data_IF_529478960834
#
_entry.id   IF_529478960834
#
_cell.length_a   1.000
_cell.length_b   1.000
_cell.length_c   1.000
_cell.angle_alpha   90.00
_cell.angle_beta   90.00
_cell.angle_gamma   90.00
#
_symmetry.space_group_name_H-M   'P 1'
#
loop_
_entity.id
_entity.type
_entity.pdbx_description
1 polymer ?
#
# COMPACT_ATOMS: atom_id res chain seq x y z
N UNK A 1 10.25 21.69 14.37
CA UNK A 1 9.17 23.01 14.35
C UNK A 1 7.76 22.28 13.82
N UNK A 2 7.40 20.94 14.32
CA UNK A 2 6.04 21.08 15.50
C UNK A 2 5.73 21.29 16.53
N UNK A 3 6.70 21.74 17.49
CA UNK A 3 6.28 21.81 18.82
C UNK A 3 5.62 23.20 18.79
N UNK A 4 5.81 23.89 17.84
CA UNK A 4 5.58 25.50 18.04
C UNK A 4 3.81 25.93 17.51
N UNK A 5 3.36 24.81 16.58
CA UNK A 5 2.57 24.60 15.63
C UNK A 5 0.81 24.55 16.98
N UNK A 6 1.30 23.41 18.02
CA UNK A 6 0.64 22.75 18.44
C UNK A 6 0.62 23.12 20.09
N UNK A 7 -0.18 23.20 21.01
CA UNK A 7 -0.01 22.83 22.65
C UNK A 7 0.58 22.00 23.14
N UNK A 8 0.41 20.84 22.39
CA UNK A 8 0.64 19.47 23.03
C UNK A 8 2.98 19.07 22.29
N UNK A 9 2.98 19.99 21.91
CA UNK A 9 4.18 19.89 21.42
C UNK A 9 4.69 19.08 20.43
N UNK A 10 4.15 18.55 19.48
CA UNK A 10 4.22 17.79 19.09
C UNK A 10 5.27 17.87 17.65
N UNK A 11 6.74 16.49 18.43
CA UNK A 11 7.51 16.99 17.11
C UNK A 11 7.90 15.90 15.99
N UNK A 12 7.02 15.56 15.36
CA UNK A 12 6.54 14.95 14.39
C UNK A 12 5.26 15.07 13.53
N UNK A 13 5.88 15.71 12.31
CA UNK A 13 4.71 15.89 11.47
C UNK A 13 4.13 14.97 10.48
N UNK A 14 4.87 14.16 10.42
CA UNK A 14 4.58 12.93 9.62
C UNK A 14 4.89 11.27 10.31
N UNK A 15 3.76 10.76 10.33
CA UNK A 15 3.59 9.54 11.03
C UNK A 15 2.80 8.33 9.94
N UNK A 16 3.72 7.29 10.21
CA UNK A 16 3.63 5.42 9.62
C UNK A 16 2.82 4.68 10.36
N UNK A 17 1.67 4.48 9.49
CA UNK A 17 0.98 3.49 10.52
C UNK A 17 0.79 2.23 9.46
N UNK A 18 1.00 1.28 10.44
CA UNK A 18 1.25 -0.14 9.37
C UNK A 18 -0.57 -0.79 10.07
N UNK A 19 -0.83 -1.14 8.63
CA UNK A 19 -2.27 -2.08 8.48
C UNK A 19 -2.02 -3.40 8.51
N UNK A 20 -2.11 -4.64 9.83
CA UNK A 20 -2.14 -6.03 9.33
C UNK A 20 -3.34 -6.46 8.55
N UNK A 21 -3.45 -7.70 8.53
CA UNK A 21 -4.35 -8.54 7.89
C UNK A 21 -5.31 -8.67 8.94
N UNK A 22 -5.49 -8.50 10.10
CA UNK A 22 -6.56 -8.42 10.79
C UNK A 22 -7.38 -7.71 11.05
N UNK A 23 -8.76 -7.72 11.23
CA UNK A 23 -9.91 -6.65 11.61
C UNK A 23 -9.14 -5.79 12.71
N UNK A 24 -8.55 -6.18 13.73
CA UNK A 24 -8.28 -5.28 14.71
C UNK A 24 -6.98 -4.73 14.06
N UNK A 25 -6.41 -5.16 13.56
CA UNK A 25 -4.98 -4.71 13.24
C UNK A 25 -5.79 -3.28 12.54
N UNK A 26 -7.12 -3.34 11.20
CA UNK A 26 -7.09 -2.56 10.36
C UNK A 26 -7.68 -1.38 11.17
N UNK A 27 -8.85 -1.82 12.52
CA UNK A 27 -9.56 -1.05 13.14
C UNK A 27 -9.19 -0.43 14.07
N UNK A 28 -7.23 -0.63 14.50
CA UNK A 28 -6.35 0.27 15.21
C UNK A 28 -6.01 0.93 14.79
N UNK A 29 -5.50 0.56 13.47
CA UNK A 29 -4.88 1.65 12.47
C UNK A 29 -5.65 2.80 11.98
N UNK A 30 -7.49 2.55 11.74
CA UNK A 30 -7.95 3.42 11.52
C UNK A 30 -8.12 4.22 12.78
N UNK A 31 -8.08 3.86 14.17
CA UNK A 31 -8.52 4.84 15.17
C UNK A 31 -7.46 5.57 15.28
N UNK A 32 -6.18 4.98 15.19
CA UNK A 32 -4.78 5.91 14.85
C UNK A 32 -4.61 6.90 14.37
N UNK A 33 -5.33 6.35 12.48
CA UNK A 33 -5.09 7.15 11.62
C UNK A 33 -5.83 9.01 12.13
N UNK A 34 -6.91 8.63 12.66
CA UNK A 34 -7.91 9.74 13.36
C UNK A 34 -7.27 10.46 14.34
N UNK A 35 -6.78 9.93 14.83
CA UNK A 35 -5.93 10.67 15.96
C UNK A 35 -4.96 11.36 15.79
N UNK A 36 -4.32 10.97 14.71
CA UNK A 36 -2.75 11.89 14.61
C UNK A 36 -3.46 13.02 13.15
N UNK A 37 -4.18 12.73 12.69
CA UNK A 37 -4.59 13.85 11.99
C UNK A 37 -5.00 14.74 12.28
N UNK A 38 -6.22 14.30 13.20
CA UNK A 38 -6.90 15.50 14.60
C UNK A 38 -5.43 16.62 14.93
N UNK A 39 -4.48 16.05 15.34
CA UNK A 39 -3.05 16.28 16.34
C UNK A 39 -2.35 16.86 14.54
N UNK A 40 -2.65 16.81 13.29
CA UNK A 40 -1.99 17.94 12.18
C UNK A 40 -1.29 17.03 11.72
N UNK A 41 -0.88 16.07 11.95
CA UNK A 41 0.24 15.02 11.26
C UNK A 41 -0.33 14.51 9.66
N UNK A 42 0.81 14.30 8.76
CA UNK A 42 0.18 13.93 7.37
C UNK A 42 0.51 12.25 7.94
N UNK A 43 -0.31 11.10 6.80
CA UNK A 43 -0.10 9.98 6.97
C UNK A 43 0.25 9.20 6.22
N UNK A 44 1.35 8.56 6.54
CA UNK A 44 2.27 7.40 5.57
C UNK A 44 1.03 6.36 6.51
N UNK A 45 0.20 5.02 5.02
CA UNK A 45 -0.81 3.76 5.79
C UNK A 45 0.06 3.16 4.63
N UNK A 46 0.59 2.27 5.87
CA UNK A 46 1.48 0.72 4.53
C UNK A 46 0.07 0.20 5.24
N UNK A 47 -0.77 -0.70 3.59
CA UNK A 47 -1.95 -1.61 3.93
C UNK A 47 -1.19 -2.85 2.79
N UNK A 48 0.19 -2.90 2.62
CA UNK A 48 0.24 -3.77 1.57
C UNK A 48 0.41 -5.31 2.22
N UNK A 49 0.10 -5.62 3.26
CA UNK A 49 -0.24 -6.63 4.30
C UNK A 49 -1.10 -7.29 4.48
N UNK A 50 -2.36 -6.44 4.10
CA UNK A 50 -3.67 -6.97 3.67
C UNK A 50 -4.11 -7.85 2.41
N UNK A 51 -4.87 -8.80 2.67
CA UNK A 51 -4.73 -10.16 2.24
C UNK A 51 -6.02 -9.27 0.60
N UNK A 52 -5.83 -9.89 -0.30
CA UNK A 52 -6.22 -9.30 -1.73
C UNK A 52 -7.62 -9.79 -1.76
N UNK A 53 -8.56 -9.23 -2.32
CA UNK A 53 -10.04 -10.17 -2.98
C UNK A 53 -9.79 -11.62 -3.05
N UNK A 54 -10.74 -11.95 -2.69
CA UNK A 54 -11.03 -13.90 -2.63
C UNK A 54 -10.58 -14.46 -2.20
N UNK A 55 -9.82 -14.11 -1.22
CA UNK A 55 -8.70 -14.66 -0.35
C UNK A 55 -9.38 -15.55 0.78
N UNK A 56 -9.05 -16.46 1.08
CA UNK A 56 -10.21 -17.30 2.11
C UNK A 56 -9.91 -16.63 3.34
N UNK A 57 -11.14 -16.44 4.31
CA UNK A 57 -11.08 -16.57 5.75
C UNK A 57 -11.42 -17.64 6.21
N UNK A 58 -11.49 -17.63 7.68
CA UNK A 58 -12.34 -18.83 8.22
C UNK A 58 -12.51 -20.28 8.09
N UNK A 59 -11.06 -20.39 7.12
CA UNK A 59 -10.81 -21.78 6.83
C UNK A 59 -11.83 -21.99 5.24
N UNK A 60 -12.08 -21.01 4.75
CA UNK A 60 -12.61 -20.90 3.41
C UNK A 60 -14.08 -20.49 3.24
N UNK A 61 -15.05 -20.63 4.72
CA UNK A 61 -16.13 -20.39 4.96
C UNK A 61 -16.59 -18.74 4.21
N UNK A 62 -15.77 -17.97 4.19
CA UNK A 62 -16.11 -16.65 3.84
C UNK A 62 -14.62 -15.79 2.77
N UNK A 63 -15.49 -15.37 1.57
CA UNK A 63 -14.14 -14.80 0.88
C UNK A 63 -14.06 -13.46 1.38
N UNK A 64 -12.40 -12.85 1.78
CA UNK A 64 -12.15 -11.10 1.29
C UNK A 64 -13.06 -10.55 0.53
N UNK A 65 -13.15 -9.27 0.83
CA UNK A 65 -13.79 -8.56 -0.20
C UNK A 65 -12.92 -7.60 -0.74
N UNK A 66 -11.26 -7.48 -0.38
CA UNK A 66 -10.63 -6.59 -1.20
C UNK A 66 -9.58 -6.14 -0.40
N UNK A 67 -9.17 -4.81 -0.78
CA UNK A 67 -8.25 -3.81 0.03
C UNK A 67 -9.25 -2.62 -0.16
N UNK A 68 -10.29 -2.40 -1.09
CA UNK A 68 -10.85 -0.93 -1.62
C UNK A 68 -12.00 -0.64 -0.55
N UNK A 69 -12.85 -1.51 0.29
CA UNK A 69 -13.57 -1.06 0.89
C UNK A 69 -12.80 -0.68 2.34
N UNK A 70 -11.80 -1.23 3.06
CA UNK A 70 -10.69 -0.50 3.68
C UNK A 70 -10.53 0.70 3.45
N UNK A 71 -9.24 1.13 2.24
CA UNK A 71 -9.14 1.95 1.77
C UNK A 71 -10.51 3.42 2.20
N UNK A 72 -11.19 2.72 1.91
CA UNK A 72 -12.54 3.71 1.78
C UNK A 72 -13.21 4.28 3.33
N UNK A 73 -12.61 3.37 3.91
CA UNK A 73 -12.73 3.88 5.59
C UNK A 73 -11.60 4.34 5.92
N UNK A 74 -10.73 4.18 5.64
CA UNK A 74 -9.16 5.65 6.05
C UNK A 74 -9.65 6.74 5.58
N UNK A 75 -10.26 6.82 4.41
CA UNK A 75 -9.95 7.90 3.64
C UNK A 75 -11.10 8.74 3.80
N UNK A 76 -12.25 8.01 4.40
CA UNK A 76 -13.28 8.28 5.32
C UNK A 76 -12.75 9.44 6.94
N UNK A 77 -12.12 8.17 7.37
CA UNK A 77 -11.65 9.08 8.83
C UNK A 77 -10.46 9.73 8.55
N UNK A 78 -9.67 10.27 7.09
CA UNK A 78 -9.30 11.21 6.96
C UNK A 78 -9.84 12.60 6.78
N UNK A 79 -10.70 12.17 6.31
CA UNK A 79 -11.55 13.35 6.22
C UNK A 79 -12.19 13.92 7.07
N UNK A 80 -12.53 13.28 7.98
CA UNK A 80 -13.57 13.88 9.46
C UNK A 80 -13.04 13.79 10.30
N UNK A 81 -11.51 13.89 10.33
CA UNK A 81 -10.93 14.32 11.37
C UNK A 81 -10.02 15.06 10.92
N UNK A 82 -10.39 16.74 10.68
CA UNK A 82 -10.09 17.64 10.18
C UNK A 82 -9.58 18.90 11.50
N UNK A 83 -8.14 18.84 10.66
CA UNK A 83 -7.23 20.10 11.14
C UNK A 83 -7.72 21.45 11.92
N UNK A 84 -8.81 21.55 12.45
CA UNK A 84 -8.68 23.02 13.39
C UNK A 84 -10.07 23.03 12.12
N UNK A 85 -11.22 22.33 11.28
CA UNK A 85 -11.63 22.88 10.25
C UNK A 85 -11.11 23.65 9.17
N UNK A 86 -9.80 23.94 9.15
CA UNK A 86 -9.34 24.82 8.22
C UNK A 86 -8.57 24.13 7.21
N UNK A 87 -7.86 22.93 7.16
CA UNK A 87 -7.75 22.29 6.37
C UNK A 87 -7.86 20.56 6.55
N UNK A 88 -8.05 19.96 5.44
CA UNK A 88 -8.47 18.31 5.66
C UNK A 88 -7.20 18.04 5.54
N UNK A 89 -7.23 16.75 6.22
CA UNK A 89 -6.08 15.71 6.60
C UNK A 89 -5.44 14.97 5.41
N UNK A 90 -4.34 14.88 5.14
CA UNK A 90 -3.77 13.62 3.98
C UNK A 90 -2.77 12.70 4.77
N UNK A 91 -3.21 11.72 3.70
CA UNK A 91 -2.69 10.87 3.87
C UNK A 91 -2.13 9.86 2.41
N UNK A 92 -0.92 9.36 2.52
CA UNK A 92 -0.74 8.56 1.14
C UNK A 92 -0.52 6.53 2.02
N UNK A 93 -1.38 5.98 0.86
CA UNK A 93 -1.16 4.63 0.90
C UNK A 93 -0.52 3.92 0.09
N UNK A 94 0.76 3.18 1.03
CA UNK A 94 1.65 2.28 0.10
C UNK A 94 1.49 0.87 0.01
N UNK A 95 1.47 0.51 -1.23
CA UNK A 95 1.28 -1.15 -1.35
C UNK A 95 2.46 -1.79 -2.09
N UNK A 96 3.17 -2.74 -2.33
CA UNK A 96 4.00 -3.04 -2.98
C UNK A 96 3.35 -3.75 -4.89
N UNK A 97 4.26 -3.59 -5.27
CA UNK A 97 4.03 -4.15 -6.63
C UNK A 97 3.58 -5.06 -6.78
N UNK A 98 3.83 -6.43 -6.26
CA UNK A 98 3.74 -7.43 -6.03
C UNK A 98 2.08 -8.13 -5.55
N UNK A 99 1.80 -6.85 -5.33
CA UNK A 99 0.04 -7.22 -4.61
C UNK A 99 -0.85 -7.60 -5.48
N UNK A 100 -2.02 -8.85 -5.10
CA UNK A 100 -2.78 -9.08 -5.93
C UNK A 100 -3.52 -8.24 -6.68
N UNK A 101 -3.98 -6.99 -5.73
CA UNK A 101 -4.99 -5.88 -6.19
C UNK A 101 -4.32 -4.83 -7.42
N UNK A 102 -3.25 -5.24 -7.32
CA UNK A 102 -1.92 -3.63 -7.66
C UNK A 102 -2.67 -2.87 -9.18
N UNK A 103 -3.47 -3.55 -9.97
CA UNK A 103 -3.94 -3.10 -11.58
C UNK A 103 -5.46 -1.85 -10.54
N UNK A 104 -6.33 -2.80 -9.26
CA UNK A 104 -7.21 -1.95 -8.71
C UNK A 104 -6.54 -0.61 -8.63
N UNK A 105 -5.59 -0.91 -7.55
CA UNK A 105 -4.93 0.01 -7.11
C UNK A 105 -4.68 1.53 -7.80
N UNK A 106 -3.95 1.17 -8.77
CA UNK A 106 -3.31 2.10 -9.01
C UNK A 106 -4.05 3.32 -9.94
N UNK A 107 -5.54 2.44 -9.91
CA UNK A 107 -6.73 3.47 -10.65
C UNK A 107 -7.57 4.10 -9.92
N UNK A 108 -7.35 3.82 -8.38
CA UNK A 108 -8.25 4.09 -7.45
C UNK A 108 -8.26 5.95 -7.90
N UNK A 109 -7.48 6.11 -8.04
CA UNK A 109 -7.60 7.71 -8.01
C UNK A 109 -7.98 8.66 -9.63
N UNK A 110 -8.68 8.10 -10.43
CA UNK A 110 -8.70 8.72 -11.38
C UNK A 110 -10.00 9.14 -11.69
N UNK A 111 -10.29 9.60 -12.99
CA UNK A 111 -12.09 10.00 -12.65
C UNK A 111 -12.92 8.92 -13.87
N UNK A 112 -12.08 8.15 -13.69
CA UNK A 112 -12.78 6.83 -14.68
C UNK A 112 -13.85 5.93 -13.93
N UNK A 113 -14.50 5.41 -14.25
CA UNK A 113 -15.61 4.21 -13.58
C UNK A 113 -16.42 4.91 -12.55
N UNK A 114 -16.92 3.68 -11.48
CA UNK A 114 -18.02 4.30 -10.14
C UNK A 114 -17.34 4.64 -9.34
N UNK A 115 -18.30 5.52 -8.70
CA UNK A 115 -17.19 5.99 -7.46
C UNK A 115 -17.18 4.69 -6.19
N UNK A 116 -17.87 3.52 -6.49
CA UNK A 116 -17.81 2.23 -5.63
C UNK A 116 -16.48 1.85 -5.73
N UNK A 117 -15.88 1.86 -7.01
CA UNK A 117 -14.33 1.49 -7.05
C UNK A 117 -13.47 2.35 -7.38
N UNK A 118 -13.78 3.66 -6.68
CA UNK A 118 -12.76 4.57 -6.35
C UNK A 118 -12.70 5.15 -5.24
N UNK A 119 -11.06 5.51 -4.59
CA UNK A 119 -10.70 6.20 -4.07
C UNK A 119 -10.09 7.92 -3.62
N UNK A 120 -10.22 8.51 -4.28
CA UNK A 120 -9.86 9.71 -4.27
C UNK A 120 -9.12 10.65 -3.49
N UNK A 121 -9.07 10.54 -2.38
CA UNK A 121 -8.89 11.99 -1.55
C UNK A 121 -8.13 11.22 -0.46
N UNK A 122 -7.46 9.75 -1.04
CA UNK A 122 -5.82 9.31 -0.39
C UNK A 122 -5.01 9.61 -1.78
N UNK A 123 -3.77 9.32 -1.13
CA UNK A 123 -2.12 9.31 -2.61
C UNK A 123 -1.84 8.38 -2.13
N UNK A 124 -1.43 7.82 -3.53
CA UNK A 124 -1.02 6.01 -3.14
C UNK A 124 0.19 6.22 -4.26
N UNK A 125 1.39 5.52 -3.56
CA UNK A 125 2.59 5.11 -3.48
C UNK A 125 2.91 3.26 -3.75
N UNK A 126 3.30 3.09 -4.95
CA UNK A 126 4.09 2.11 -5.23
C UNK A 126 5.29 1.88 -4.64
N UNK A 127 5.72 0.61 -3.91
CA UNK A 127 6.43 0.20 -4.02
C UNK A 127 7.28 -0.79 -4.70
N UNK A 128 8.55 -0.26 -5.42
CA UNK A 128 8.87 -1.44 -6.44
C UNK A 128 10.62 -2.20 -6.17
N UNK A 129 10.64 -3.21 -6.58
CA UNK A 129 11.63 -4.27 -5.86
C UNK A 129 12.50 -3.90 -7.09
N UNK A 130 13.80 -4.53 -6.63
CA UNK A 130 14.85 -4.94 -8.02
C UNK A 130 14.62 -5.99 -8.73
N UNK A 131 14.07 -7.08 -8.86
CA UNK A 131 13.34 -8.29 -9.41
C UNK A 131 12.58 -7.33 -10.17
N UNK A 132 11.50 -6.77 -9.90
CA UNK A 132 10.80 -6.29 -10.75
C UNK A 132 11.13 -4.95 -12.29
N UNK A 133 12.35 -4.48 -11.43
CA UNK A 133 13.22 -3.77 -12.48
C UNK A 133 13.97 -4.33 -13.75
N UNK A 134 14.29 -5.59 -13.11
CA UNK A 134 14.69 -6.19 -13.76
C UNK A 134 14.19 -7.28 -14.86
N UNK A 135 13.20 -7.47 -14.14
CA UNK A 135 11.77 -8.36 -15.19
C UNK A 135 11.13 -7.41 -15.91
N UNK A 136 11.04 -5.90 -15.88
CA UNK A 136 10.94 -4.89 -16.90
C UNK A 136 11.59 -4.43 -18.13
N UNK A 137 12.91 -4.78 -17.94
CA UNK A 137 14.46 -4.51 -18.83
C UNK A 137 14.47 -6.13 -19.82
N UNK A 138 14.08 -7.45 -19.12
CA UNK A 138 14.36 -8.34 -19.99
C UNK A 138 12.61 -8.89 -20.17
N UNK A 139 11.90 -8.11 -20.66
CA UNK A 139 10.38 -7.97 -20.75
C UNK A 139 9.74 -9.55 -20.85
N UNK A 140 9.96 -9.73 -19.16
CA UNK A 140 9.69 -11.01 -18.37
C UNK A 140 7.95 -10.82 -17.76
N UNK A 141 7.51 -11.64 -16.85
CA UNK A 141 5.98 -11.30 -16.62
C UNK A 141 6.52 -11.52 -15.08
N UNK A 142 5.87 -10.41 -14.11
CA UNK A 142 5.31 -10.31 -12.97
C UNK A 142 4.80 -11.51 -12.35
N UNK A 143 4.74 -11.65 -10.94
CA UNK A 143 3.23 -13.05 -10.37
C UNK A 143 2.86 -11.76 -9.14
N UNK A 144 1.51 -11.67 -9.18
CA UNK A 144 0.87 -11.06 -8.24
C UNK A 144 0.35 -12.30 -7.11
N UNK A 145 0.33 -11.76 -5.97
CA UNK A 145 -0.23 -12.61 -4.47
C UNK A 145 -0.64 -11.41 -3.72
N UNK A 146 -1.62 -12.34 -2.87
CA UNK A 146 -2.05 -12.36 -2.05
C UNK A 146 -1.39 -11.87 -1.28
N UNK A 147 -0.79 -11.07 0.25
CA UNK A 147 0.38 -11.44 1.18
C UNK A 147 -0.28 -12.36 2.10
N UNK A 148 -1.09 -13.04 2.33
CA UNK A 148 -1.66 -13.95 3.07
C UNK A 148 -0.99 -15.22 2.73
N UNK A 149 -1.03 -15.27 1.34
CA UNK A 149 -0.37 -16.83 0.32
C UNK A 149 0.48 -17.02 0.43
N UNK A 150 1.35 -15.43 1.13
CA UNK A 150 2.78 -15.96 0.82
C UNK A 150 3.52 -15.03 1.78
N UNK A 151 3.59 -16.15 3.16
CA UNK A 151 4.12 -15.68 4.42
C UNK A 151 5.48 -15.32 3.92
N UNK A 152 5.53 -14.07 5.09
CA UNK A 152 7.12 -13.17 5.21
C UNK A 152 7.82 -12.53 3.65
N UNK A 153 6.76 -12.87 2.80
CA UNK A 153 7.44 -12.32 1.58
C UNK A 153 7.44 -10.34 1.86
N UNK A 154 6.17 -10.16 2.51
CA UNK A 154 5.96 -8.76 2.25
C UNK A 154 7.44 -7.70 3.78
N UNK A 155 7.89 -8.97 4.33
CA UNK A 155 9.24 -8.81 5.53
C UNK A 155 9.86 -8.77 4.49
N UNK A 156 10.37 -9.28 3.79
CA UNK A 156 11.58 -9.77 3.26
C UNK A 156 11.82 -8.59 2.11
N UNK A 157 10.82 -7.73 1.89
CA UNK A 157 10.74 -6.69 0.48
C UNK A 157 11.44 -5.97 1.01
N UNK A 158 12.89 -5.51 0.15
CA UNK A 158 13.60 -4.83 0.13
C UNK A 158 14.75 -4.97 0.51
N UNK A 159 15.15 -6.46 1.00
CA UNK A 159 16.29 -7.42 1.12
C UNK A 159 16.51 -8.07 0.12
N UNK A 160 17.92 -8.39 0.17
CA UNK A 160 18.45 -9.89 -0.81
C UNK A 160 17.49 -10.65 -0.47
N UNK A 161 17.28 -11.36 0.11
CA UNK A 161 16.16 -13.08 0.68
C UNK A 161 14.93 -12.64 0.00
N UNK A 162 14.42 -11.57 -0.45
CA UNK A 162 13.17 -11.31 -1.25
C UNK A 162 12.99 -12.05 -2.61
N UNK A 163 13.80 -11.82 -3.41
CA UNK A 163 14.33 -12.36 -4.61
C UNK A 163 14.15 -13.69 -4.60
N UNK A 164 14.59 -14.47 -3.64
CA UNK A 164 14.63 -16.05 -3.36
C UNK A 164 13.19 -16.41 -3.10
N UNK A 165 12.77 -15.46 -2.74
CA UNK A 165 11.07 -15.82 -1.10
C UNK A 165 10.25 -15.79 -2.83
N UNK A 166 10.07 -14.66 -3.53
CA UNK A 166 9.21 -14.55 -4.37
C UNK A 166 9.63 -15.68 -5.38
N UNK A 167 10.96 -15.99 -5.85
CA UNK A 167 10.54 -17.20 -7.13
C UNK A 167 10.79 -18.40 -6.44
N UNK A 168 10.22 -18.87 -5.53
CA UNK A 168 10.04 -20.06 -4.58
C UNK A 168 8.37 -20.16 -4.52
N UNK A 169 7.74 -18.70 -4.41
CA UNK A 169 6.23 -18.59 -4.22
C UNK A 169 5.85 -18.99 -5.68
N UNK A 170 6.50 -18.48 -6.44
CA UNK A 170 6.07 -18.14 -7.78
C UNK A 170 6.08 -19.40 -8.51
N UNK A 171 6.88 -20.28 -8.34
CA UNK A 171 7.22 -21.58 -8.85
C UNK A 171 6.33 -22.86 -8.09
N UNK A 172 5.61 -22.19 -7.12
CA UNK A 172 4.81 -23.27 -6.16
C UNK A 172 3.10 -23.30 -6.45
N UNK A 173 2.71 -24.17 -7.63
CA UNK A 173 1.63 -24.50 -8.02
C UNK A 173 0.57 -24.28 -6.89
N UNK A 174 0.50 -24.69 -5.85
CA UNK A 174 -0.50 -24.42 -5.20
C UNK A 174 -0.80 -23.18 -4.00
N UNK A 175 -0.23 -21.80 -4.98
CA UNK A 175 -0.60 -21.06 -4.41
C UNK A 175 -0.93 -20.32 -5.45
N UNK A 176 -2.16 -19.62 -4.94
CA UNK A 176 -2.95 -19.07 -5.88
C UNK A 176 -2.53 -17.37 -6.49
N UNK A 177 -2.21 -16.99 -7.89
CA UNK A 177 -1.58 -16.17 -8.43
C UNK A 177 -1.86 -15.87 -9.95
N UNK A 178 -2.04 -14.05 -10.10
CA UNK A 178 -2.11 -14.31 -11.38
C UNK A 178 -0.22 -13.77 -11.60
N UNK A 179 -0.17 -13.60 -13.13
CA UNK A 179 0.71 -13.45 -14.00
C UNK A 179 0.49 -12.21 -14.93
N UNK A 180 1.34 -11.30 -15.03
CA UNK A 180 0.86 -10.49 -15.84
C UNK A 180 2.01 -9.78 -16.28
N UNK A 181 2.55 -9.11 -17.67
CA UNK A 181 3.08 -8.40 -18.00
C UNK A 181 4.10 -7.21 -17.52
N UNK A 182 5.27 -7.19 -17.48
CA UNK A 182 5.68 -6.22 -16.48
C UNK A 182 5.89 -4.71 -16.73
N UNK A 183 6.11 -4.62 -18.01
CA UNK A 183 6.01 -3.62 -19.47
C UNK A 183 4.79 -2.73 -19.59
N UNK A 184 3.81 -3.90 -19.37
CA UNK A 184 2.40 -3.67 -19.45
C UNK A 184 1.55 -2.58 -17.89
N UNK A 185 2.34 -2.99 -16.71
CA UNK A 185 2.03 -2.63 -15.55
C UNK A 185 2.79 -1.51 -15.16
N UNK A 186 4.10 -1.33 -16.01
CA UNK A 186 4.64 -0.37 -16.24
C UNK A 186 4.18 0.94 -16.64
N UNK A 187 3.70 0.47 -17.82
CA UNK A 187 2.75 1.97 -18.52
C UNK A 187 1.66 2.37 -17.53
N UNK A 188 0.96 1.18 -17.51
CA UNK A 188 -0.20 1.45 -16.56
C UNK A 188 0.28 2.53 -15.62
N UNK A 189 1.34 2.13 -14.88
CA UNK A 189 1.52 3.08 -13.89
C UNK A 189 2.12 4.65 -13.66
N UNK A 190 3.22 4.49 -14.95
CA UNK A 190 3.52 5.72 -15.68
C UNK A 190 2.15 6.83 -16.47
N UNK A 191 1.15 5.77 -16.93
CA UNK A 191 -0.40 6.89 -17.44
C UNK A 191 -0.74 7.12 -15.88
N UNK A 192 -1.44 6.65 -14.92
CA UNK A 192 -1.66 6.59 -13.91
C UNK A 192 -0.82 7.94 -13.14
N UNK A 193 0.29 8.05 -12.55
CA UNK A 193 1.19 8.48 -12.50
C UNK A 193 1.20 10.28 -12.92
N UNK A 194 0.97 10.47 -14.31
CA UNK A 194 0.99 11.54 -15.20
C UNK A 194 -0.27 12.29 -15.02
N UNK A 195 -1.32 11.49 -14.88
CA UNK A 195 -3.31 11.92 -14.78
C UNK A 195 -3.29 11.96 -13.10
N UNK A 196 -3.12 11.40 -12.30
CA UNK A 196 -3.59 12.05 -10.81
C UNK A 196 -2.40 11.80 -9.90
N UNK A 197 -0.95 11.69 -10.54
CA UNK A 197 0.18 11.78 -9.50
C UNK A 197 0.55 10.59 -8.23
N UNK A 198 0.34 9.55 -8.84
CA UNK A 198 0.61 8.35 -8.38
C UNK A 198 2.40 8.64 -7.82
N UNK A 199 2.61 8.13 -6.59
CA UNK A 199 3.76 7.81 -6.41
C UNK A 199 4.43 6.39 -6.88
N UNK A 200 5.81 6.37 -7.44
CA UNK A 200 6.50 5.22 -6.98
C UNK A 200 7.55 5.66 -6.30
N UNK A 201 8.13 4.74 -5.68
CA UNK A 201 9.26 4.38 -4.83
C UNK A 201 9.74 3.07 -5.12
N UNK A 202 10.91 3.24 -5.28
CA UNK A 202 12.48 2.35 -4.96
C UNK A 202 12.66 2.34 -4.09
N UNK A 203 12.90 0.41 -3.67
CA UNK A 203 12.86 0.11 -2.78
C UNK A 203 14.44 -0.88 -3.05
N UNK A 204 15.53 0.37 -3.13
CA UNK A 204 16.82 -0.40 -3.27
C UNK A 204 17.09 -1.20 -1.57
N UNK A 205 18.11 -2.01 -1.72
CA UNK A 205 18.86 -2.61 0.26
C UNK A 205 18.82 -1.79 0.76
N UNK A 206 18.55 -1.92 2.11
CA UNK A 206 18.79 -1.05 3.30
C UNK A 206 20.01 -0.45 3.38
N UNK A 207 19.89 0.48 3.13
CA UNK A 207 21.26 1.59 2.90
C UNK A 207 21.85 1.53 4.46
N UNK A 208 22.88 0.59 4.45
CA UNK A 208 24.07 0.24 5.76
C UNK A 208 23.50 1.69 6.23
N UNK A 209 23.19 2.15 7.26
CA UNK A 209 23.35 3.37 8.42
C UNK A 209 24.96 2.90 8.83
N UNK A 210 25.92 3.45 8.42
CA UNK A 210 27.35 3.31 9.25
C UNK A 210 26.84 3.94 10.69
N UNK A 211 26.99 3.55 11.72
CA UNK A 211 27.06 4.33 12.70
C UNK A 211 27.84 5.37 12.44
N UNK A 212 27.48 6.44 12.68
CA UNK A 212 28.36 7.88 13.39
C UNK A 212 29.06 7.64 14.45
#
# INVERSE_FOLDING_TARGET
>A
MGGVRTPLRQFASCVLVDADDTLDSIFSSDMAIGKYVAQRAGIGINAGRIRGINSKIRGGEVQHTGVVPFLKKFESTVRCCTQNGIRGGSATVHFPIWHKEIQDIIVLKNNKGTEDNRVRKLDYSIQLSKLFYERFITNEKITLFSPHDVPGLYDSFGTEFFDELYVRYENNESIPKTRIDAQELILDLLKERAETGLSLIHISEPTRRTPI
#
